data_IF_553540162129
#
_entry.id   IF_553540162129
#
_cell.length_a   1.000
_cell.length_b   1.000
_cell.length_c   1.000
_cell.angle_alpha   90.00
_cell.angle_beta   90.00
_cell.angle_gamma   90.00
#
_symmetry.space_group_name_H-M   'P 1'
#
loop_
_entity.id
_entity.type
_entity.pdbx_description
1 polymer ?
#
# COMPACT_ATOMS: atom_id res chain seq x y z
N UNK A 1 24.76 -10.61 17.00
CA UNK A 1 26.52 -10.77 17.98
C UNK A 1 26.78 -10.05 17.25
N UNK A 2 27.83 -9.20 17.67
CA UNK A 2 28.56 -8.66 16.57
C UNK A 2 29.98 -9.23 16.94
N UNK A 3 30.63 -9.94 15.17
CA UNK A 3 31.82 -10.60 15.29
C UNK A 3 32.83 -9.44 15.15
N UNK A 4 33.60 -9.73 15.05
CA UNK A 4 35.15 -8.97 15.15
C UNK A 4 35.65 -8.92 14.01
N UNK A 5 35.71 -7.41 13.34
CA UNK A 5 36.41 -7.11 12.34
C UNK A 5 38.27 -7.58 11.98
N UNK A 6 38.25 -9.02 12.28
CA UNK A 6 39.62 -9.60 12.11
C UNK A 6 39.36 -9.81 10.50
N UNK A 7 40.66 -9.17 9.75
CA UNK A 7 40.74 -9.48 8.56
C UNK A 7 41.16 -11.28 8.06
N UNK A 8 40.45 -11.46 7.38
CA UNK A 8 40.54 -12.62 7.13
C UNK A 8 41.85 -13.59 6.75
N UNK A 9 42.31 -14.92 7.01
CA UNK A 9 43.49 -15.03 7.21
C UNK A 9 43.96 -15.38 5.64
N UNK A 10 45.23 -15.14 5.14
CA UNK A 10 45.91 -14.83 3.46
C UNK A 10 45.48 -15.87 2.98
N UNK A 11 45.31 -17.07 3.74
CA UNK A 11 45.47 -18.58 3.28
C UNK A 11 44.17 -19.18 3.00
N UNK A 12 43.01 -18.07 3.41
CA UNK A 12 41.48 -18.25 3.47
C UNK A 12 41.11 -18.43 1.56
N UNK A 13 41.59 -17.09 1.11
CA UNK A 13 41.22 -16.75 -0.12
C UNK A 13 42.42 -16.93 -0.75
N UNK A 14 42.34 -18.15 -2.12
CA UNK A 14 43.45 -18.86 -2.53
C UNK A 14 42.92 -18.23 -4.29
N UNK A 15 41.89 -17.29 -4.50
CA UNK A 15 41.74 -17.39 -5.90
C UNK A 15 43.01 -17.33 -7.34
N UNK A 16 44.02 -16.62 -6.86
CA UNK A 16 45.55 -16.84 -7.66
C UNK A 16 45.59 -17.91 -7.84
N UNK A 17 45.20 -19.36 -7.31
CA UNK A 17 45.46 -20.88 -7.86
C UNK A 17 44.70 -21.35 -8.46
N UNK A 18 43.46 -20.41 -9.23
CA UNK A 18 42.73 -20.87 -10.15
C UNK A 18 43.36 -21.02 -11.20
N UNK A 19 44.49 -19.70 -11.30
CA UNK A 19 45.26 -19.39 -12.56
C UNK A 19 46.72 -20.25 -12.92
N UNK A 20 47.06 -20.87 -11.57
CA UNK A 20 48.09 -21.67 -11.45
C UNK A 20 47.78 -22.87 -12.30
N UNK A 21 46.71 -23.41 -11.80
CA UNK A 21 46.32 -25.10 -11.81
C UNK A 21 46.21 -25.36 -13.04
N UNK A 22 46.93 -26.11 -14.06
CA UNK A 22 46.56 -26.52 -15.12
C UNK A 22 45.04 -27.02 -15.56
N UNK A 23 44.56 -26.47 -16.39
CA UNK A 23 43.18 -26.40 -16.76
C UNK A 23 42.37 -27.32 -17.69
N UNK A 24 41.73 -28.39 -17.00
CA UNK A 24 41.24 -29.42 -17.35
C UNK A 24 40.84 -29.58 -18.90
N UNK A 25 41.05 -30.24 -19.54
CA UNK A 25 40.07 -30.38 -21.06
C UNK A 25 38.70 -30.36 -20.52
N UNK A 26 37.95 -29.33 -21.41
CA UNK A 26 36.65 -28.87 -21.62
C UNK A 26 36.18 -29.20 -22.74
N UNK A 27 34.58 -29.95 -23.01
CA UNK A 27 34.34 -30.62 -23.76
C UNK A 27 33.15 -29.45 -24.48
N UNK A 28 33.98 -28.15 -24.90
CA UNK A 28 33.24 -26.71 -25.67
C UNK A 28 31.93 -26.84 -26.37
N UNK A 29 31.57 -28.00 -27.00
CA UNK A 29 30.84 -28.47 -27.52
C UNK A 29 29.30 -28.94 -27.09
N UNK A 30 29.91 -29.90 -25.70
CA UNK A 30 28.58 -30.18 -24.47
C UNK A 30 28.20 -28.92 -24.13
N UNK A 31 29.16 -27.96 -23.44
CA UNK A 31 28.76 -26.93 -22.57
C UNK A 31 28.06 -26.09 -23.47
N UNK A 32 28.35 -26.01 -24.80
CA UNK A 32 27.57 -24.69 -25.59
C UNK A 32 25.96 -25.47 -26.20
N UNK A 33 26.03 -26.15 -26.13
CA UNK A 33 24.46 -27.19 -26.16
C UNK A 33 23.66 -26.86 -24.74
N UNK A 34 23.91 -27.44 -24.03
CA UNK A 34 23.86 -27.44 -22.65
C UNK A 34 23.12 -25.76 -21.89
N UNK A 35 24.07 -24.30 -22.55
CA UNK A 35 23.81 -23.55 -22.50
C UNK A 35 22.29 -23.21 -23.31
N UNK A 36 22.51 -23.58 -24.75
CA UNK A 36 21.42 -23.42 -25.45
C UNK A 36 19.77 -24.09 -25.26
N UNK A 37 20.03 -25.51 -24.08
CA UNK A 37 19.13 -25.74 -23.78
C UNK A 37 18.36 -25.64 -22.66
N UNK A 38 19.18 -24.38 -21.55
CA UNK A 38 19.07 -23.67 -20.78
C UNK A 38 18.22 -22.68 -20.96
N UNK A 39 18.55 -21.83 -22.31
CA UNK A 39 18.07 -20.58 -23.22
C UNK A 39 16.59 -20.84 -23.51
N UNK A 40 16.63 -22.12 -24.21
CA UNK A 40 15.03 -22.58 -24.67
C UNK A 40 13.80 -23.22 -23.44
N UNK A 41 14.55 -23.50 -22.69
CA UNK A 41 13.45 -23.98 -21.02
C UNK A 41 13.32 -22.48 -20.15
N UNK A 42 14.36 -21.43 -20.45
CA UNK A 42 13.75 -20.06 -19.57
C UNK A 42 12.31 -19.27 -20.17
N UNK A 43 12.15 -19.93 -20.87
CA UNK A 43 10.52 -19.89 -21.61
C UNK A 43 9.44 -20.11 -20.99
N UNK A 44 9.73 -21.34 -20.68
CA UNK A 44 8.45 -22.41 -20.37
C UNK A 44 8.59 -22.75 -19.24
N UNK A 45 9.99 -22.56 -18.68
CA UNK A 45 9.43 -22.63 -16.69
C UNK A 45 10.76 -22.30 -16.24
N UNK A 46 10.34 -20.74 -15.83
CA UNK A 46 10.97 -19.94 -15.54
C UNK A 46 11.65 -20.42 -13.53
N UNK A 47 10.41 -20.99 -13.20
CA UNK A 47 10.57 -21.38 -11.80
C UNK A 47 11.54 -22.69 -11.31
N UNK A 48 11.97 -23.50 -12.59
CA UNK A 48 12.79 -24.62 -12.64
C UNK A 48 14.04 -24.35 -13.09
N UNK A 49 13.98 -23.43 -13.59
CA UNK A 49 15.48 -23.12 -14.51
C UNK A 49 16.72 -22.91 -13.47
N UNK A 50 16.87 -22.13 -12.32
CA UNK A 50 17.57 -22.21 -11.28
C UNK A 50 18.14 -23.11 -10.76
N UNK A 51 17.19 -24.35 -10.55
CA UNK A 51 17.64 -25.43 -10.18
C UNK A 51 18.24 -26.71 -11.16
N UNK A 52 17.69 -26.25 -12.32
CA UNK A 52 18.58 -27.03 -13.55
C UNK A 52 19.83 -26.45 -13.76
N UNK A 53 19.97 -24.80 -13.61
CA UNK A 53 21.58 -24.36 -13.68
C UNK A 53 22.29 -24.76 -12.48
N UNK A 54 21.67 -24.97 -11.49
CA UNK A 54 22.86 -25.43 -10.51
C UNK A 54 23.34 -26.66 -10.09
N UNK A 55 22.29 -27.50 -10.83
CA UNK A 55 22.59 -28.65 -11.38
C UNK A 55 23.40 -29.28 -12.41
N UNK A 56 23.54 -28.19 -13.22
CA UNK A 56 24.79 -27.91 -14.18
C UNK A 56 25.73 -27.51 -13.85
N UNK A 57 25.69 -27.02 -12.99
CA UNK A 57 27.09 -26.24 -12.33
C UNK A 57 27.75 -27.43 -11.91
N UNK A 58 27.11 -28.43 -10.98
CA UNK A 58 27.58 -29.06 -10.38
C UNK A 58 28.36 -30.62 -11.50
N UNK A 59 27.21 -30.94 -12.21
CA UNK A 59 27.35 -32.00 -12.94
C UNK A 59 29.12 -31.56 -13.96
N UNK A 60 29.02 -30.42 -14.39
CA UNK A 60 30.11 -29.84 -15.05
C UNK A 60 31.44 -29.66 -14.99
N UNK A 61 30.99 -29.25 -13.52
CA UNK A 61 32.72 -29.05 -12.81
C UNK A 61 33.09 -30.22 -11.47
N UNK A 62 31.87 -31.32 -11.88
CA UNK A 62 32.54 -32.68 -10.69
C UNK A 62 32.14 -32.08 -9.39
N UNK A 63 31.48 -30.70 -8.45
CA UNK A 63 31.92 -31.00 -7.85
C UNK A 63 30.24 -31.52 -6.84
N UNK A 64 30.90 -31.49 -5.15
CA UNK A 64 29.79 -32.29 -4.72
C UNK A 64 28.59 -31.57 -4.16
N UNK A 65 28.52 -30.66 -4.28
CA UNK A 65 27.52 -29.69 -4.05
C UNK A 65 27.56 -28.15 -4.83
N UNK A 66 26.39 -27.68 -5.14
CA UNK A 66 26.09 -26.51 -5.09
C UNK A 66 24.96 -25.78 -4.80
N UNK A 67 25.37 -24.08 -5.08
CA UNK A 67 23.94 -23.58 -4.87
C UNK A 67 23.78 -22.34 -5.11
N UNK A 68 22.68 -21.35 -4.56
CA UNK A 68 22.69 -20.16 -5.18
C UNK A 68 22.43 -19.51 -3.30
N UNK A 69 22.98 -18.39 -3.31
CA UNK A 69 22.93 -17.41 -1.86
C UNK A 69 22.31 -15.99 -2.27
N UNK A 70 21.09 -16.24 -2.55
CA UNK A 70 20.02 -14.49 -3.12
C UNK A 70 20.50 -13.68 -1.89
N UNK A 71 20.98 -12.34 -2.09
CA UNK A 71 21.04 -11.41 -1.60
C UNK A 71 19.40 -10.40 -0.75
N UNK A 72 19.12 -11.02 0.09
CA UNK A 72 18.23 -9.92 0.52
C UNK A 72 18.75 -8.80 1.39
N UNK A 73 18.51 -7.29 1.16
CA UNK A 73 18.33 -6.05 1.44
C UNK A 73 17.94 -6.02 2.73
N UNK A 74 18.48 -5.35 3.90
CA UNK A 74 17.55 -5.05 5.28
C UNK A 74 17.87 -3.24 4.91
N UNK A 75 16.57 -3.38 5.68
CA UNK A 75 16.54 -1.44 5.95
C UNK A 75 17.65 -1.39 7.27
N UNK A 76 18.59 -0.26 7.10
CA UNK A 76 19.33 -0.11 8.03
C UNK A 76 20.45 -1.27 8.74
N UNK A 77 20.98 -2.11 7.87
CA UNK A 77 21.62 -3.02 8.22
C UNK A 77 22.26 -3.23 6.59
N UNK A 78 23.61 -4.40 6.82
CA UNK A 78 23.91 -4.90 5.51
C UNK A 78 23.33 -6.01 4.48
N UNK A 79 21.90 -6.11 5.24
CA UNK A 79 21.15 -7.33 4.54
C UNK A 79 21.57 -8.91 5.16
N UNK A 80 21.21 -9.97 4.14
CA UNK A 80 21.48 -11.32 4.70
C UNK A 80 21.37 -11.93 3.00
N UNK A 81 21.91 -13.29 3.21
CA UNK A 81 21.92 -13.95 1.80
C UNK A 81 20.69 -15.16 2.33
N UNK A 82 19.90 -15.55 1.19
CA UNK A 82 19.05 -16.94 1.54
C UNK A 82 19.34 -18.11 0.51
N UNK A 83 19.75 -18.80 1.07
CA UNK A 83 20.08 -19.98 0.35
C UNK A 83 19.29 -20.85 -0.35
N UNK A 84 19.47 -20.82 -1.79
CA UNK A 84 18.37 -21.56 -2.75
C UNK A 84 18.50 -22.50 -3.54
N UNK A 85 17.69 -23.51 -3.96
CA UNK A 85 18.04 -24.21 -4.64
C UNK A 85 18.95 -25.18 -4.59
N UNK A 86 19.62 -25.62 -3.77
CA UNK A 86 21.02 -26.31 -3.44
C UNK A 86 20.78 -27.87 -3.67
N UNK A 87 21.85 -28.22 -3.96
CA UNK A 87 21.75 -29.82 -4.76
C UNK A 87 23.28 -29.79 -3.46
N UNK A 88 23.51 -31.74 -4.32
CA UNK A 88 24.29 -32.28 -3.30
C UNK A 88 24.11 -32.56 -1.58
N UNK A 89 25.04 -32.56 -0.59
CA UNK A 89 24.95 -32.85 0.70
C UNK A 89 24.78 -31.72 1.66
N UNK A 90 24.96 -30.27 0.85
CA UNK A 90 24.08 -28.95 1.31
C UNK A 90 22.83 -28.81 0.77
N UNK A 91 21.62 -29.43 0.17
CA UNK A 91 20.37 -29.56 0.11
C UNK A 91 19.95 -29.07 1.38
N UNK A 92 20.25 -29.83 2.26
CA UNK A 92 19.42 -30.20 3.87
C UNK A 92 19.28 -28.57 4.24
N UNK A 93 20.30 -27.83 3.92
CA UNK A 93 20.33 -26.33 4.43
C UNK A 93 19.31 -25.20 3.61
N UNK A 94 18.35 -25.68 2.38
CA UNK A 94 17.46 -25.36 1.61
C UNK A 94 16.79 -23.92 2.34
N UNK A 95 16.90 -23.26 2.08
CA UNK A 95 16.28 -21.82 3.31
C UNK A 95 16.85 -21.23 4.28
N UNK A 96 18.03 -21.64 4.55
CA UNK A 96 18.77 -20.87 5.53
C UNK A 96 19.56 -19.61 5.39
N UNK A 97 19.32 -18.84 6.09
CA UNK A 97 19.87 -16.89 5.96
C UNK A 97 21.41 -17.44 6.65
N UNK A 98 22.50 -16.76 5.87
CA UNK A 98 23.88 -16.00 6.50
C UNK A 98 24.07 -14.49 6.60
N UNK A 99 24.85 -14.12 6.98
CA UNK A 99 25.55 -12.92 7.43
C UNK A 99 26.01 -12.04 5.65
N UNK A 100 25.61 -10.83 5.47
CA UNK A 100 26.07 -10.37 4.44
C UNK A 100 27.68 -10.17 4.52
N UNK A 101 28.01 -9.37 5.70
CA UNK A 101 29.65 -8.79 5.88
C UNK A 101 29.90 -10.21 6.71
N UNK A 102 29.78 -11.43 7.19
CA UNK A 102 30.80 -12.30 7.46
C UNK A 102 29.87 -14.18 6.73
N UNK A 103 30.45 -13.51 5.42
CA UNK A 103 30.01 -14.56 4.88
C UNK A 103 31.25 -14.92 3.62
N UNK A 104 31.47 -15.67 2.78
CA UNK A 104 32.16 -16.02 1.08
C UNK A 104 31.82 -15.09 0.28
N UNK A 105 30.23 -14.92 0.18
CA UNK A 105 29.46 -14.90 -0.50
C UNK A 105 29.62 -13.32 -0.48
N UNK A 106 29.46 -12.23 0.76
CA UNK A 106 29.58 -11.07 1.13
C UNK A 106 31.01 -10.44 -0.03
N UNK A 107 32.35 -11.15 0.59
CA UNK A 107 33.90 -10.89 -0.03
C UNK A 107 33.31 -11.24 -1.57
N UNK A 108 32.95 -12.55 -2.46
CA UNK A 108 32.84 -12.25 -3.67
C UNK A 108 32.30 -11.78 -4.24
N UNK A 109 30.99 -10.81 -3.56
CA UNK A 109 30.36 -9.75 -4.23
C UNK A 109 31.03 -8.21 -3.84
N UNK A 110 31.74 -8.41 -3.35
CA UNK A 110 32.49 -7.09 -2.93
C UNK A 110 33.82 -6.78 -3.99
N UNK A 111 34.70 -7.72 -4.40
CA UNK A 111 35.57 -7.95 -5.02
C UNK A 111 35.06 -7.94 -6.70
N UNK A 112 33.85 -8.27 -6.93
CA UNK A 112 33.17 -8.42 -8.39
C UNK A 112 34.04 -9.61 -9.52
N UNK A 113 34.37 -10.39 -8.58
CA UNK A 113 35.34 -11.45 -9.41
C UNK A 113 34.73 -12.85 -8.94
N UNK A 114 35.02 -14.18 -9.56
CA UNK A 114 35.33 -15.03 -9.17
C UNK A 114 36.19 -15.47 -7.75
N UNK A 115 35.97 -16.26 -7.33
CA UNK A 115 36.47 -16.26 -5.61
C UNK A 115 36.45 -17.80 -4.97
N UNK A 116 37.78 -18.09 -5.23
CA UNK A 116 38.11 -19.50 -4.40
C UNK A 116 38.18 -19.03 -3.35
N UNK A 117 37.94 -19.81 -2.25
CA UNK A 117 38.56 -20.30 -0.78
C UNK A 117 39.03 -21.87 -0.27
N UNK A 118 39.25 -21.65 0.96
CA UNK A 118 39.52 -22.91 1.16
C UNK A 118 39.34 -23.36 2.46
N UNK A 119 38.57 -24.28 3.21
CA UNK A 119 38.26 -24.42 4.43
C UNK A 119 37.66 -23.40 5.40
N UNK A 120 36.47 -22.93 4.37
CA UNK A 120 36.08 -21.58 5.09
C UNK A 120 35.52 -21.63 6.32
N UNK A 121 35.26 -22.70 6.81
CA UNK A 121 34.65 -23.52 8.34
C UNK A 121 35.58 -23.05 9.16
N UNK A 122 37.06 -22.72 8.96
CA UNK A 122 38.11 -22.32 9.74
C UNK A 122 37.77 -20.91 10.50
N UNK A 123 37.63 -19.81 9.44
CA UNK A 123 37.25 -18.60 9.87
C UNK A 123 35.41 -18.66 10.13
N UNK A 124 34.80 -18.93 9.20
CA UNK A 124 33.31 -18.38 9.61
C UNK A 124 32.19 -19.41 10.55
N UNK A 125 32.47 -18.90 11.92
CA UNK A 125 31.61 -20.03 12.64
C UNK A 125 30.73 -20.38 12.50
N UNK A 126 29.91 -20.31 11.96
CA UNK A 126 28.27 -20.60 11.56
C UNK A 126 28.06 -21.30 10.40
N UNK A 127 29.42 -21.92 9.75
CA UNK A 127 29.64 -22.99 9.10
C UNK A 127 30.15 -23.96 9.78
N UNK A 128 30.75 -24.02 10.48
CA UNK A 128 31.69 -24.70 11.98
C UNK A 128 29.95 -25.31 12.69
N UNK A 129 29.44 -24.29 13.35
CA UNK A 129 28.58 -24.77 14.25
C UNK A 129 27.35 -25.55 13.26
N UNK A 130 27.36 -25.36 11.66
CA UNK A 130 26.46 -25.99 10.85
C UNK A 130 27.45 -27.37 10.63
N UNK A 131 28.13 -27.79 11.45
CA UNK A 131 28.94 -29.07 10.96
C UNK A 131 28.75 -29.54 9.19
N UNK A 132 29.52 -28.47 8.56
CA UNK A 132 29.86 -28.53 7.45
C UNK A 132 31.60 -28.24 7.03
N UNK A 133 31.89 -29.14 6.46
CA UNK A 133 33.48 -29.18 6.32
C UNK A 133 33.61 -28.97 4.81
N UNK A 134 33.92 -27.76 4.00
CA UNK A 134 34.24 -27.48 2.66
C UNK A 134 35.89 -27.18 2.11
N UNK A 135 36.49 -28.15 2.05
CA UNK A 135 38.05 -27.93 1.26
C UNK A 135 38.11 -26.89 0.40
N UNK A 136 36.95 -27.19 -0.35
CA UNK A 136 37.40 -25.74 -1.48
C UNK A 136 35.98 -25.65 -1.93
N UNK A 137 36.11 -24.45 -1.93
CA UNK A 137 34.69 -23.41 -2.31
C UNK A 137 35.04 -22.35 -3.39
N UNK A 138 33.94 -22.58 -4.29
CA UNK A 138 34.29 -21.91 -5.97
C UNK A 138 32.62 -20.87 -6.10
N UNK A 139 33.18 -19.35 -5.90
CA UNK A 139 32.00 -18.31 -5.93
C UNK A 139 31.75 -17.64 -7.18
N UNK A 140 31.28 -17.55 -7.69
CA UNK A 140 31.21 -16.57 -8.75
C UNK A 140 29.63 -15.47 -8.51
N UNK A 141 29.83 -13.96 -8.33
CA UNK A 141 28.94 -13.21 -8.41
C UNK A 141 27.51 -12.85 -9.12
N UNK A 142 26.82 -12.94 -8.90
CA UNK A 142 25.13 -12.64 -9.98
C UNK A 142 24.97 -11.61 -9.62
N UNK A 143 24.94 -10.64 -10.66
CA UNK A 143 24.46 -8.95 -10.83
C UNK A 143 23.69 -8.79 -12.19
N UNK A 144 22.22 -7.59 -11.73
CA UNK A 144 21.56 -7.37 -12.59
C UNK A 144 22.32 -6.13 -13.67
N UNK A 145 22.20 -5.92 -14.73
CA UNK A 145 22.33 -4.63 -15.39
C UNK A 145 22.37 -3.53 -14.59
N UNK A 146 23.94 -2.39 -14.64
CA UNK A 146 23.63 -1.50 -13.64
C UNK A 146 24.38 -1.85 -12.00
N UNK A 147 24.66 -2.64 -11.76
CA UNK A 147 25.75 -3.54 -10.93
C UNK A 147 24.65 -3.95 -9.14
N UNK A 148 23.94 -3.89 -9.68
CA UNK A 148 22.57 -4.27 -8.26
C UNK A 148 23.48 -5.61 -8.07
N UNK A 149 23.63 -6.16 -6.49
CA UNK A 149 23.99 -7.66 -5.95
C UNK A 149 22.66 -8.85 -6.31
N UNK A 150 22.54 -9.71 -6.96
CA UNK A 150 21.59 -10.51 -7.09
C UNK A 150 21.54 -11.79 -5.97
N UNK A 151 23.56 -11.67 -5.61
CA UNK A 151 23.83 -12.46 -4.57
C UNK A 151 25.48 -13.49 -5.49
N UNK A 152 25.27 -14.64 -4.98
CA UNK A 152 26.69 -15.69 -5.37
C UNK A 152 25.62 -16.85 -5.86
N UNK A 153 26.43 -17.79 -7.13
CA UNK A 153 26.48 -19.06 -7.39
C UNK A 153 27.85 -19.80 -7.28
N UNK A 154 27.29 -20.63 -5.64
CA UNK A 154 28.77 -21.55 -5.43
C UNK A 154 28.40 -22.91 -5.89
N UNK A 155 29.76 -23.64 -6.22
CA UNK A 155 29.87 -24.75 -5.64
C UNK A 155 31.44 -25.32 -4.82
N UNK A 156 31.02 -26.31 -3.95
CA UNK A 156 31.83 -26.77 -3.47
C UNK A 156 32.42 -28.34 -3.69
N UNK A 157 33.61 -28.39 -3.30
CA UNK A 157 34.63 -29.78 -3.80
C UNK A 157 34.85 -30.54 -2.54
N UNK A 158 34.68 -31.69 -2.09
CA UNK A 158 35.51 -32.77 -1.07
C UNK A 158 36.55 -32.58 -1.36
N UNK A 159 37.45 -32.12 -1.82
CA UNK A 159 38.93 -32.18 -1.97
C UNK A 159 39.35 -30.96 -2.65
N UNK A 160 40.39 -30.61 -2.02
CA UNK A 160 41.22 -29.35 -2.40
C UNK A 160 42.70 -29.74 -3.69
N UNK A 161 42.06 -28.50 -4.44
CA UNK A 161 43.01 -28.85 -5.87
C UNK A 161 41.89 -28.81 -6.43
N UNK A 162 40.49 -29.26 -6.73
CA UNK A 162 39.81 -29.77 -7.75
C UNK A 162 39.37 -28.49 -8.58
N UNK A 163 39.16 -27.07 -8.62
CA UNK A 163 38.54 -26.04 -9.16
C UNK A 163 40.04 -25.58 -9.69
N UNK A 164 39.75 -25.04 -11.13
CA UNK A 164 40.87 -24.42 -11.64
C UNK A 164 39.93 -22.92 -13.15
N UNK A 165 41.24 -22.38 -13.40
CA UNK A 165 39.90 -21.26 -14.48
C UNK A 165 39.39 -21.97 -15.63
N UNK A 166 39.33 -23.20 -15.66
CA UNK A 166 38.24 -23.75 -16.68
C UNK A 166 36.77 -23.56 -15.98
N UNK A 167 37.17 -23.65 -14.29
CA UNK A 167 35.66 -24.50 -13.84
C UNK A 167 35.20 -22.77 -13.53
N UNK A 168 35.92 -21.86 -12.55
CA UNK A 168 35.88 -20.31 -12.59
C UNK A 168 35.03 -19.94 -14.15
N UNK A 169 35.71 -19.99 -15.30
CA UNK A 169 34.44 -19.67 -16.62
C UNK A 169 33.54 -20.16 -16.55
N UNK A 170 33.29 -21.53 -16.53
CA UNK A 170 31.71 -22.11 -16.54
C UNK A 170 30.94 -21.60 -15.59
N UNK A 171 31.85 -21.15 -14.29
CA UNK A 171 30.88 -20.48 -13.76
C UNK A 171 30.30 -19.20 -14.02
N UNK A 172 31.14 -18.37 -14.24
CA UNK A 172 30.89 -16.96 -14.91
C UNK A 172 30.08 -17.05 -16.35
N UNK A 173 29.56 -18.03 -16.93
CA UNK A 173 28.91 -18.43 -18.16
C UNK A 173 27.53 -18.63 -17.39
N UNK A 174 26.96 -19.92 -16.38
CA UNK A 174 25.89 -20.52 -15.96
C UNK A 174 25.79 -19.03 -14.93
N UNK A 175 26.48 -18.24 -14.08
CA UNK A 175 26.08 -16.93 -13.52
C UNK A 175 25.35 -16.13 -14.39
N UNK A 176 26.11 -15.47 -15.62
CA UNK A 176 25.09 -14.95 -16.24
C UNK A 176 23.54 -15.13 -16.39
N UNK A 177 23.60 -16.42 -16.94
CA UNK A 177 21.97 -17.16 -17.16
C UNK A 177 21.09 -16.80 -15.65
N UNK A 178 21.41 -17.47 -14.60
CA UNK A 178 21.04 -17.61 -13.09
C UNK A 178 20.33 -15.78 -12.86
N UNK A 179 21.80 -14.49 -13.44
CA UNK A 179 21.21 -13.40 -13.29
C UNK A 179 20.17 -12.98 -13.40
N UNK A 180 20.17 -13.47 -15.24
CA UNK A 180 19.01 -12.93 -16.20
C UNK A 180 17.66 -14.13 -15.26
N UNK A 181 17.59 -15.12 -14.98
CA UNK A 181 16.52 -15.77 -14.63
C UNK A 181 15.51 -15.22 -13.30
N UNK A 182 16.73 -15.01 -12.41
CA UNK A 182 16.46 -14.21 -10.80
C UNK A 182 15.85 -13.36 -11.06
N UNK A 183 16.18 -12.26 -11.98
CA UNK A 183 15.43 -10.84 -12.50
C UNK A 183 13.96 -11.21 -12.81
N UNK A 184 14.13 -12.06 -13.37
CA UNK A 184 12.61 -12.11 -14.16
C UNK A 184 11.54 -13.02 -13.25
N UNK A 185 12.21 -14.08 -12.40
CA UNK A 185 11.33 -14.06 -11.27
C UNK A 185 11.13 -12.99 -10.34
N UNK A 186 11.39 -12.44 -10.42
CA UNK A 186 11.43 -10.90 -8.86
C UNK A 186 10.65 -10.37 -10.08
N UNK A 187 10.64 -10.05 -11.47
CA UNK A 187 9.92 -9.09 -12.04
C UNK A 187 8.27 -9.27 -12.15
N UNK A 188 8.28 -11.01 -12.50
CA UNK A 188 7.23 -11.43 -11.99
C UNK A 188 6.32 -11.31 -10.91
N UNK A 189 7.27 -11.39 -9.78
CA UNK A 189 6.30 -11.40 -8.48
C UNK A 189 5.84 -9.95 -8.06
N UNK A 190 6.84 -9.10 -8.30
CA UNK A 190 6.23 -7.26 -8.55
C UNK A 190 5.04 -6.74 -9.53
N UNK A 191 5.31 -7.66 -10.53
CA UNK A 191 3.74 -7.62 -11.64
C UNK A 191 2.83 -8.06 -11.12
N UNK A 192 2.73 -9.19 -10.43
CA UNK A 192 1.50 -10.03 -10.02
C UNK A 192 0.79 -9.16 -8.89
N UNK A 193 2.04 -8.98 -8.11
CA UNK A 193 1.82 -7.59 -6.83
C UNK A 193 1.23 -6.73 -7.32
N UNK A 194 1.81 -6.12 -8.06
CA UNK A 194 1.12 -4.54 -8.61
C UNK A 194 -0.36 -5.19 -9.10
N UNK A 195 -0.68 -6.66 -10.00
CA UNK A 195 -2.02 -6.71 -10.61
C UNK A 195 -2.80 -6.96 -9.54
N UNK A 196 -1.91 -7.27 -8.48
CA UNK A 196 -3.31 -7.88 -7.74
C UNK A 196 -3.79 -6.47 -6.67
N UNK A 197 -3.37 -6.00 -6.41
CA UNK A 197 -3.25 -4.18 -5.92
C UNK A 197 -3.86 -3.65 -6.72
N UNK A 198 -3.73 -3.57 -7.84
CA UNK A 198 -4.83 -2.90 -8.86
C UNK A 198 -6.20 -2.99 -9.42
N UNK A 199 -6.36 -4.13 -9.03
CA UNK A 199 -7.73 -5.25 -8.70
C UNK A 199 -8.43 -4.91 -7.62
N UNK A 200 -8.07 -4.37 -6.36
CA UNK A 200 -8.94 -4.69 -5.11
C UNK A 200 -8.90 -3.02 -5.36
N UNK A 201 -8.42 -2.28 -5.83
CA UNK A 201 -8.55 -0.73 -5.85
C UNK A 201 -9.63 -0.36 -6.82
N UNK A 202 -9.26 -1.52 -7.87
CA UNK A 202 -10.78 -1.24 -8.65
C UNK A 202 -11.80 -1.69 -8.38
N UNK A 203 -12.18 -3.01 -7.85
CA UNK A 203 -13.11 -3.18 -6.86
C UNK A 203 -13.87 -2.22 -5.75
N UNK A 204 -12.66 -1.63 -5.03
CA UNK A 204 -13.22 -0.32 -4.18
C UNK A 204 -13.46 1.20 -4.59
N UNK A 205 -13.27 0.87 -6.07
CA UNK A 205 -13.64 2.25 -6.82
C UNK A 205 -15.12 1.65 -7.13
N UNK A 206 -15.86 0.48 -7.67
CA UNK A 206 -16.70 0.12 -8.22
C UNK A 206 -17.91 -0.02 -6.69
N UNK A 207 -17.14 -0.33 -5.52
CA UNK A 207 -18.28 -0.31 -4.82
C UNK A 207 -18.50 1.29 -4.60
N UNK A 208 -17.75 2.14 -4.19
CA UNK A 208 -17.63 3.65 -3.86
C UNK A 208 -18.82 4.18 -5.16
N UNK A 209 -18.37 3.91 -6.48
CA UNK A 209 -19.48 4.26 -7.33
C UNK A 209 -20.64 3.74 -7.47
N UNK A 210 -21.00 2.50 -6.94
CA UNK A 210 -22.63 2.04 -6.56
C UNK A 210 -23.20 2.63 -5.38
N UNK A 211 -22.12 2.66 -4.51
CA UNK A 211 -22.80 3.76 -3.51
C UNK A 211 -23.30 4.78 -3.68
N UNK A 212 -22.57 6.03 -4.35
CA UNK A 212 -23.03 7.14 -4.81
C UNK A 212 -24.49 7.03 -5.97
N UNK A 213 -24.23 5.68 -6.51
CA UNK A 213 -25.51 5.84 -7.48
C UNK A 213 -26.82 5.64 -6.30
N UNK A 214 -26.38 4.29 -5.98
CA UNK A 214 -28.04 4.28 -4.87
C UNK A 214 -28.49 5.65 -3.76
N UNK A 215 -27.04 6.54 -3.77
CA UNK A 215 -27.57 7.92 -3.24
C UNK A 215 -28.08 8.74 -3.99
N UNK A 216 -27.75 8.92 -5.36
CA UNK A 216 -28.76 9.69 -6.01
C UNK A 216 -29.86 9.41 -6.35
N UNK A 217 -30.52 7.70 -6.62
CA UNK A 217 -30.99 7.27 -7.03
C UNK A 217 -32.44 7.68 -5.49
N UNK A 218 -32.14 7.46 -4.64
CA UNK A 218 -32.76 7.56 -3.41
C UNK A 218 -33.41 9.41 -3.78
N UNK A 219 -31.95 10.39 -4.14
CA UNK A 219 -32.32 11.40 -3.68
C UNK A 219 -33.35 12.18 -5.11
N UNK A 220 -33.32 11.47 -6.20
CA UNK A 220 -34.47 11.32 -7.14
C UNK A 220 -35.70 11.08 -6.84
N UNK A 221 -35.90 9.78 -6.42
CA UNK A 221 -36.89 8.89 -5.51
C UNK A 221 -37.80 10.28 -4.72
N UNK A 222 -37.16 10.55 -3.57
CA UNK A 222 -37.43 11.72 -2.75
C UNK A 222 -38.06 12.86 -3.30
N UNK A 223 -36.94 13.41 -3.70
CA UNK A 223 -37.34 14.96 -4.84
C UNK A 223 -38.65 14.49 -5.45
N UNK A 224 -38.78 13.59 -6.61
CA UNK A 224 -40.05 13.39 -7.01
C UNK A 224 -41.29 13.12 -6.44
N UNK A 225 -41.41 13.09 -5.41
CA UNK A 225 -42.72 12.79 -4.21
C UNK A 225 -43.03 14.17 -3.62
N UNK A 226 -41.86 15.13 -4.06
CA UNK A 226 -42.22 15.90 -3.17
C UNK A 226 -42.44 17.24 -3.79
N UNK A 227 -41.75 16.93 -5.21
CA UNK A 227 -41.87 18.63 -6.28
C UNK A 227 -43.37 18.75 -6.47
N UNK A 228 -43.77 19.91 -6.74
CA UNK A 228 -44.56 20.98 -6.90
C UNK A 228 -44.67 20.74 -8.54
N UNK A 229 -44.22 21.03 -9.48
CA UNK A 229 -43.63 21.16 -10.66
C UNK A 229 -42.24 20.79 -11.33
N UNK A 230 -42.48 20.03 -12.58
CA UNK A 230 -40.60 20.11 -13.27
C UNK A 230 -40.07 20.91 -12.61
N UNK A 231 -40.02 22.37 -13.04
CA UNK A 231 -39.04 22.98 -12.46
C UNK A 231 -38.38 23.51 -10.83
N UNK A 232 -39.76 23.12 -10.35
CA UNK A 232 -39.34 22.80 -8.64
C UNK A 232 -38.05 21.24 -8.28
N UNK A 233 -38.39 20.60 -9.07
CA UNK A 233 -38.01 19.33 -9.03
C UNK A 233 -36.69 19.18 -9.49
N UNK A 234 -36.50 20.05 -10.59
CA UNK A 234 -35.11 20.35 -11.69
C UNK A 234 -34.16 20.99 -10.22
N UNK A 235 -34.75 22.38 -9.73
CA UNK A 235 -34.07 23.04 -9.22
C UNK A 235 -33.52 22.02 -7.81
N UNK A 236 -34.32 21.51 -6.79
CA UNK A 236 -34.20 20.92 -5.57
C UNK A 236 -33.09 19.90 -5.86
N UNK A 237 -33.06 19.21 -6.79
CA UNK A 237 -32.62 18.09 -7.25
C UNK A 237 -31.19 18.68 -7.48
N UNK A 238 -30.65 19.28 -8.05
CA UNK A 238 -30.01 20.16 -8.72
C UNK A 238 -29.22 20.69 -7.55
N UNK A 239 -29.74 21.43 -6.29
CA UNK A 239 -29.10 21.62 -5.44
C UNK A 239 -28.51 20.45 -4.24
N UNK A 240 -29.51 19.96 -3.98
CA UNK A 240 -29.10 18.36 -3.45
C UNK A 240 -27.72 17.43 -4.46
N UNK A 241 -27.67 17.74 -5.43
CA UNK A 241 -26.50 17.11 -6.60
C UNK A 241 -25.29 17.75 -6.60
N UNK A 242 -25.71 19.10 -6.12
CA UNK A 242 -24.18 20.26 -5.62
C UNK A 242 -23.90 20.12 -4.52
N UNK A 243 -24.65 19.92 -3.42
CA UNK A 243 -24.01 19.74 -2.37
C UNK A 243 -23.50 18.53 -1.89
N UNK A 244 -24.40 16.98 -2.23
CA UNK A 244 -23.19 16.10 -2.48
C UNK A 244 -21.84 16.51 -3.51
N UNK A 245 -21.58 17.18 -4.35
CA UNK A 245 -20.61 17.30 -5.08
C UNK A 245 -19.42 18.29 -4.04
N UNK A 246 -20.43 19.40 -3.42
CA UNK A 246 -19.08 20.20 -2.71
C UNK A 246 -18.82 18.90 -1.59
N UNK A 247 -19.23 18.38 -0.74
CA UNK A 247 -18.81 17.17 0.51
C UNK A 247 -17.46 16.34 -0.22
N UNK A 248 -17.95 15.83 -1.70
CA UNK A 248 -16.58 14.97 -2.29
C UNK A 248 -15.86 15.85 -2.28
N UNK A 249 -15.81 16.98 -2.88
CA UNK A 249 -14.39 17.45 -2.74
C UNK A 249 -13.75 17.63 -1.71
N UNK A 250 -14.22 17.71 -0.48
CA UNK A 250 -13.45 17.92 0.44
C UNK A 250 -12.69 16.67 1.01
N UNK A 251 -13.64 15.34 0.72
CA UNK A 251 -12.56 14.25 0.49
C UNK A 251 -11.86 13.87 -0.38
N UNK A 252 -11.52 14.40 -1.36
CA UNK A 252 -10.92 14.57 -2.93
C UNK A 252 -9.87 14.80 -2.21
N UNK A 253 -9.53 16.07 -1.48
CA UNK A 253 -8.26 16.75 -1.24
C UNK A 253 -7.04 15.75 -0.49
N UNK A 254 -7.68 14.34 0.28
CA UNK A 254 -6.87 13.62 0.54
C UNK A 254 -6.08 12.23 0.08
N UNK A 255 -6.81 12.24 -1.35
CA UNK A 255 -6.52 11.19 -2.32
C UNK A 255 -5.10 12.37 -3.31
N UNK A 256 -4.65 13.31 -3.34
CA UNK A 256 -3.76 13.95 -4.21
C UNK A 256 -2.80 13.44 -3.99
N UNK A 257 -2.16 12.67 -5.47
CA UNK A 257 -0.96 11.83 -5.86
C UNK A 257 0.54 12.79 -5.14
N UNK A 258 1.33 11.98 -4.13
CA UNK A 258 2.53 13.02 -3.87
C UNK A 258 2.47 13.61 -2.15
N UNK A 259 0.92 13.38 -1.75
CA UNK A 259 1.08 13.40 -0.24
C UNK A 259 1.36 12.15 0.27
N UNK A 260 1.79 11.92 1.68
CA UNK A 260 1.84 11.06 2.40
C UNK A 260 0.61 10.82 3.01
N UNK A 261 -0.91 9.87 3.15
CA UNK A 261 -1.47 9.81 4.29
C UNK A 261 -1.69 10.42 5.62
N UNK A 262 -0.90 10.31 6.10
CA UNK A 262 -0.32 11.02 7.38
C UNK A 262 -0.31 12.46 7.17
N UNK A 263 -0.37 13.23 6.32
CA UNK A 263 -0.16 14.27 6.35
C UNK A 263 -1.32 15.88 5.48
N UNK A 264 -2.35 15.05 4.71
CA UNK A 264 -3.43 15.76 4.42
C UNK A 264 -4.42 16.05 5.77
N UNK A 265 -5.22 16.88 6.59
CA UNK A 265 -5.96 16.89 7.55
C UNK A 265 -7.34 16.50 6.88
N UNK A 266 -8.16 15.45 7.43
CA UNK A 266 -8.61 14.85 7.56
C UNK A 266 -9.84 15.80 7.73
N UNK A 267 -10.92 15.89 6.52
CA UNK A 267 -11.88 16.52 6.69
C UNK A 267 -12.68 16.50 7.63
N UNK A 268 -12.80 18.06 7.93
CA UNK A 268 -13.60 18.18 9.68
C UNK A 268 -15.59 18.54 9.94
N UNK A 269 -15.97 18.65 10.40
CA UNK A 269 -17.65 18.87 10.93
C UNK A 269 -17.49 20.34 10.16
N UNK A 270 -16.72 21.60 11.02
CA UNK A 270 -16.40 22.64 10.50
C UNK A 270 -16.39 22.95 8.94
N UNK A 271 -15.33 22.44 8.33
CA UNK A 271 -15.41 22.69 7.10
C UNK A 271 -16.57 22.16 5.97
N UNK A 272 -16.73 20.66 6.70
CA UNK A 272 -18.07 20.37 5.80
C UNK A 272 -19.23 21.07 6.09
N UNK A 273 -19.81 22.14 7.42
CA UNK A 273 -20.86 23.25 7.50
C UNK A 273 -20.65 24.52 6.43
N UNK A 274 -19.30 24.87 6.81
CA UNK A 274 -18.46 25.85 5.61
C UNK A 274 -18.87 25.79 4.32
N UNK A 275 -18.62 24.66 3.80
CA UNK A 275 -18.77 24.03 2.40
C UNK A 275 -20.39 24.08 1.69
N UNK A 276 -21.03 23.63 2.83
CA UNK A 276 -22.82 23.39 2.59
C UNK A 276 -23.12 24.68 2.40
N UNK A 277 -22.71 26.11 3.37
CA UNK A 277 -23.53 27.06 3.80
C UNK A 277 -22.85 28.27 2.46
N UNK A 278 -21.22 28.10 2.11
CA UNK A 278 -20.76 28.85 0.79
C UNK A 278 -22.05 29.71 -0.35
N UNK A 279 -22.90 28.45 -0.78
CA UNK A 279 -24.25 29.30 -1.52
C UNK A 279 -25.07 30.06 -0.92
N UNK A 280 -25.17 30.17 0.35
CA UNK A 280 -26.08 31.12 1.17
C UNK A 280 -25.11 32.65 1.56
N UNK A 281 -23.76 32.35 1.91
CA UNK A 281 -22.99 33.48 1.99
C UNK A 281 -23.46 34.71 1.00
N UNK A 282 -24.15 35.60 1.93
CA UNK A 282 -24.67 37.41 1.13
C UNK A 282 -23.41 37.68 1.89
N UNK A 283 -23.11 39.21 1.74
CA UNK A 283 -22.27 39.59 1.89
C UNK A 283 -22.30 39.95 3.49
N UNK A 284 -23.07 40.00 4.07
CA UNK A 284 -23.08 40.05 5.48
C UNK A 284 -22.86 38.84 6.33
N UNK A 285 -21.52 38.47 6.54
CA UNK A 285 -21.05 37.69 7.37
C UNK A 285 -21.43 37.36 8.78
N UNK A 286 -22.53 38.60 9.09
CA UNK A 286 -22.89 38.16 10.80
C UNK A 286 -24.38 37.33 10.62
N UNK A 287 -24.49 36.70 10.14
CA UNK A 287 -26.41 36.26 9.38
C UNK A 287 -26.05 34.44 10.06
N UNK A 288 -24.56 34.34 9.85
CA UNK A 288 -24.33 32.87 10.50
C UNK A 288 -23.35 32.52 11.49
N UNK A 289 -23.70 32.08 12.22
CA UNK A 289 -22.59 31.45 13.30
C UNK A 289 -22.42 30.51 13.89
N UNK A 290 -21.34 29.89 13.76
CA UNK A 290 -20.76 28.51 14.43
C UNK A 290 -19.51 28.45 15.86
N UNK A 291 -20.46 27.74 16.43
CA UNK A 291 -19.89 27.47 17.22
C UNK A 291 -19.36 25.93 18.05
N UNK A 292 -18.12 25.17 18.49
CA UNK A 292 -17.89 23.74 18.66
C UNK A 292 -16.25 23.36 18.00
N UNK A 293 -16.08 22.44 19.26
CA UNK A 293 -14.89 21.93 19.29
C UNK A 293 -14.91 21.22 17.60
N UNK A 294 -13.71 21.62 16.68
CA UNK A 294 -13.47 20.78 15.51
C UNK A 294 -13.48 19.31 15.55
N UNK A 295 -13.90 18.51 14.66
CA UNK A 295 -13.63 16.72 14.85
C UNK A 295 -13.39 16.24 13.38
N UNK A 296 -12.60 15.68 13.36
CA UNK A 296 -12.67 14.72 11.82
C UNK A 296 -13.91 13.72 11.62
N UNK A 297 -13.97 13.85 10.13
CA UNK A 297 -15.30 12.87 9.94
C UNK A 297 -15.13 12.18 8.70
N UNK A 298 -15.34 10.89 9.03
CA UNK A 298 -15.29 10.00 7.67
C UNK A 298 -15.85 10.23 6.60
N UNK A 299 -16.05 9.70 5.21
CA UNK A 299 -15.96 10.00 4.38
C UNK A 299 -17.67 9.57 4.43
N UNK A 300 -18.33 8.41 5.13
CA UNK A 300 -19.79 8.04 4.71
C UNK A 300 -20.60 8.96 5.80
N UNK A 301 -20.15 9.72 6.89
CA UNK A 301 -20.40 10.63 7.57
C UNK A 301 -20.59 12.09 6.70
N UNK A 302 -19.41 12.53 6.18
CA UNK A 302 -19.47 13.74 5.14
C UNK A 302 -20.79 13.56 4.26
N UNK A 303 -21.17 12.46 3.51
CA UNK A 303 -21.82 12.72 2.60
C UNK A 303 -23.35 12.33 3.28
N UNK A 304 -23.57 12.21 4.64
CA UNK A 304 -24.63 12.24 5.26
C UNK A 304 -25.15 13.36 6.01
N UNK A 305 -24.13 14.10 6.55
CA UNK A 305 -24.41 14.96 7.11
C UNK A 305 -23.92 16.46 6.13
N UNK A 306 -23.77 16.30 4.83
CA UNK A 306 -23.60 17.48 4.03
C UNK A 306 -25.15 17.33 3.54
N UNK A 307 -26.25 16.62 3.30
CA UNK A 307 -27.48 16.22 2.44
C UNK A 307 -28.37 16.80 4.43
N UNK A 308 -27.98 16.52 5.43
CA UNK A 308 -28.69 17.04 6.94
C UNK A 308 -28.97 18.74 6.44
N UNK A 309 -27.18 19.19 6.76
CA UNK A 309 -27.10 20.61 6.58
C UNK A 309 -27.86 21.34 5.55
N UNK A 310 -27.49 20.71 4.11
CA UNK A 310 -28.09 21.38 2.98
C UNK A 310 -29.88 21.74 3.32
N UNK A 311 -30.70 20.51 3.67
CA UNK A 311 -31.92 21.07 4.00
C UNK A 311 -32.12 21.42 4.64
N UNK A 312 -31.64 21.67 5.83
CA UNK A 312 -31.61 22.95 7.04
C UNK A 312 -31.09 24.28 6.72
N UNK A 313 -30.49 24.16 5.74
CA UNK A 313 -29.92 25.44 5.31
C UNK A 313 -31.28 26.20 4.03
N UNK A 314 -31.50 24.94 3.18
CA UNK A 314 -32.15 25.19 2.27
C UNK A 314 -34.02 26.02 2.84
N UNK A 315 -34.60 25.11 4.11
CA UNK A 315 -35.40 25.63 4.44
C UNK A 315 -35.24 26.59 5.30
N UNK A 316 -34.27 27.01 5.92
CA UNK A 316 -33.96 28.36 6.52
C UNK A 316 -33.94 29.59 5.48
N UNK A 317 -33.69 29.50 3.81
CA UNK A 317 -33.72 30.42 3.09
C UNK A 317 -35.05 30.30 2.24
N UNK A 318 -35.46 29.28 2.46
CA UNK A 318 -37.14 28.84 1.93
C UNK A 318 -38.28 29.73 2.72
N UNK A 319 -38.33 29.48 4.21
CA UNK A 319 -39.35 29.86 4.99
C UNK A 319 -38.61 30.20 5.98
N UNK A 320 -37.61 30.06 6.30
CA UNK A 320 -37.01 30.59 7.84
C UNK A 320 -36.36 31.79 8.00
N UNK A 321 -35.40 31.74 8.92
CA UNK A 321 -34.79 32.70 9.17
C UNK A 321 -34.12 33.73 8.13
N UNK A 322 -33.05 32.92 7.26
CA UNK A 322 -32.71 33.15 5.93
C UNK A 322 -33.38 34.19 4.79
N UNK A 323 -34.72 33.44 4.79
CA UNK A 323 -35.62 34.28 4.05
C UNK A 323 -35.87 36.30 4.29
N UNK A 324 -35.83 36.34 5.85
CA UNK A 324 -35.87 37.88 6.22
C UNK A 324 -34.22 38.44 6.03
N UNK A 325 -34.02 39.55 6.11
CA UNK A 325 -33.03 40.21 6.39
C UNK A 325 -31.90 40.48 7.60
N UNK A 326 -32.86 40.36 8.37
CA UNK A 326 -32.61 40.22 10.35
C UNK A 326 -32.20 38.98 10.74
N UNK A 327 -32.57 37.94 9.75
CA UNK A 327 -32.75 36.71 10.44
C UNK A 327 -31.19 36.01 10.29
N UNK A 328 -30.99 35.68 11.39
CA UNK A 328 -29.91 34.79 11.96
C UNK A 328 -29.68 33.05 12.09
N UNK A 329 -28.98 32.87 11.50
CA UNK A 329 -28.84 31.03 11.92
C UNK A 329 -27.61 30.35 12.55
N UNK A 330 -27.65 30.18 13.48
CA UNK A 330 -26.59 29.86 15.02
C UNK A 330 -26.42 28.11 14.66
N UNK A 331 -25.25 27.68 13.90
CA UNK A 331 -24.98 25.87 14.48
C UNK A 331 -23.73 26.05 15.72
N UNK A 332 -24.21 25.17 16.85
CA UNK A 332 -23.65 24.22 18.20
C UNK A 332 -23.15 23.22 17.70
N UNK A 333 -22.36 22.76 18.20
CA UNK A 333 -21.93 21.47 18.34
C UNK A 333 -21.04 21.29 19.20
N UNK A 334 -21.25 19.85 20.92
CA UNK A 334 -20.76 19.36 21.68
C UNK A 334 -20.84 17.96 21.74
N UNK A 335 -19.86 17.23 22.21
CA UNK A 335 -19.24 16.05 22.22
C UNK A 335 -19.50 15.79 23.37
N UNK A 336 -20.67 15.25 23.80
CA UNK A 336 -21.37 14.41 25.16
C UNK A 336 -21.40 12.86 25.22
N UNK A 337 -19.85 12.63 25.62
CA UNK A 337 -19.52 11.07 25.72
C UNK A 337 -18.97 10.41 24.37
N UNK A 338 -20.01 9.67 24.19
CA UNK A 338 -20.32 8.98 22.96
C UNK A 338 -21.08 9.44 22.53
N UNK A 339 -21.36 10.42 21.94
CA UNK A 339 -22.30 11.10 21.62
C UNK A 339 -22.10 12.71 20.93
N UNK A 340 -22.44 12.76 19.53
CA UNK A 340 -22.32 14.05 19.04
C UNK A 340 -23.40 14.96 19.40
N UNK A 341 -23.72 15.78 19.98
CA UNK A 341 -24.82 16.85 20.21
C UNK A 341 -24.94 18.38 19.34
N UNK A 342 -25.43 17.98 18.03
CA UNK A 342 -25.37 19.28 17.12
C UNK A 342 -27.15 20.28 17.33
N UNK A 343 -26.84 21.55 17.29
CA UNK A 343 -27.84 21.80 17.73
C UNK A 343 -27.95 23.42 16.45
N UNK A 344 -29.10 23.24 15.58
CA UNK A 344 -29.40 24.28 14.69
C UNK A 344 -30.48 25.42 15.48
N UNK A 345 -30.22 26.58 15.13
CA UNK A 345 -31.40 28.00 15.68
C UNK A 345 -31.12 28.63 14.45
N UNK A 346 -32.75 28.84 14.55
CA UNK A 346 -33.06 29.91 13.68
C UNK A 346 -33.25 30.93 14.30
N UNK A 347 -33.05 32.47 13.92
CA UNK A 347 -33.87 33.69 14.95
C UNK A 347 -34.11 34.72 13.50
N UNK A 348 -34.86 35.72 14.10
CA UNK A 348 -35.45 37.06 13.45
C UNK A 348 -35.97 36.72 12.26
N UNK A 349 -36.64 35.72 11.51
CA UNK A 349 -36.95 35.07 10.83
C UNK A 349 -38.67 35.26 10.39
N UNK A 350 -39.07 34.90 9.62
CA UNK A 350 -41.06 35.16 9.51
C UNK A 350 -41.34 34.53 10.92
N UNK A 351 -42.41 35.12 11.80
CA UNK A 351 -42.99 34.45 12.96
C UNK A 351 -43.89 32.96 12.80
N UNK A 352 -43.84 31.98 13.25
CA UNK A 352 -44.15 30.89 13.43
C UNK A 352 -45.39 30.51 14.29
N UNK A 353 -46.53 30.82 13.68
CA UNK A 353 -47.62 30.69 14.39
C UNK A 353 -48.31 29.28 14.33
N UNK A 354 -47.78 28.00 14.11
CA UNK A 354 -48.12 26.68 14.36
C UNK A 354 -46.99 25.91 13.94
N UNK A 355 -46.47 24.83 14.53
CA UNK A 355 -46.04 23.87 13.82
C UNK A 355 -46.30 23.39 12.95
N UNK A 356 -45.82 22.79 11.55
CA UNK A 356 -45.98 22.49 10.38
C UNK A 356 -46.75 20.86 10.54
N UNK A 357 -48.11 21.04 10.56
CA UNK A 357 -49.08 19.69 10.52
C UNK A 357 -48.37 18.29 9.94
N UNK A 358 -47.59 18.59 8.81
CA UNK A 358 -46.60 17.71 8.09
C UNK A 358 -45.46 18.08 8.08
N UNK A 359 -44.50 16.82 8.50
CA UNK A 359 -43.16 17.02 7.94
C UNK A 359 -43.19 17.28 6.43
N UNK A 360 -42.44 18.24 5.94
CA UNK A 360 -42.31 18.37 4.47
C UNK A 360 -40.95 17.35 4.41
N UNK A 361 -41.16 16.90 2.83
CA UNK A 361 -39.95 15.82 2.30
C UNK A 361 -38.47 16.10 2.96
N UNK A 362 -38.32 17.18 3.08
CA UNK A 362 -36.86 17.57 3.96
C UNK A 362 -36.89 16.55 5.10
N UNK A 363 -37.79 17.31 5.73
CA UNK A 363 -37.92 16.13 7.54
C UNK A 363 -38.07 15.35 7.43
N UNK A 364 -38.31 14.11 6.22
CA UNK A 364 -38.29 13.12 6.11
C UNK A 364 -37.11 12.54 5.70
N UNK A 365 -36.23 13.36 4.68
CA UNK A 365 -34.92 12.94 4.44
C UNK A 365 -33.73 13.44 5.92
N UNK A 366 -33.87 14.09 6.52
CA UNK A 366 -33.72 14.35 7.82
C UNK A 366 -33.46 13.51 8.32
N UNK A 367 -34.90 13.01 9.00
CA UNK A 367 -35.06 11.82 10.02
C UNK A 367 -34.60 10.59 9.50
N UNK A 368 -34.54 9.57 8.14
CA UNK A 368 -34.07 9.11 7.49
C UNK A 368 -32.23 8.77 7.90
N UNK A 369 -31.89 10.06 7.27
CA UNK A 369 -30.58 10.21 7.40
C UNK A 369 -29.96 10.20 8.83
N UNK A 370 -30.46 11.11 10.00
CA UNK A 370 -30.16 10.89 11.28
C UNK A 370 -30.66 9.26 11.83
N UNK A 371 -31.95 8.79 11.80
CA UNK A 371 -31.95 7.41 12.36
C UNK A 371 -31.92 6.51 11.81
N UNK A 372 -31.81 6.13 10.25
CA UNK A 372 -31.13 4.94 9.67
C UNK A 372 -29.79 5.06 9.54
N UNK A 373 -29.57 6.31 8.90
CA UNK A 373 -28.24 5.64 8.23
C UNK A 373 -26.93 6.11 9.53
N UNK A 374 -27.20 6.87 10.62
CA UNK A 374 -26.20 6.84 11.98
C UNK A 374 -26.89 6.62 12.87
N UNK A 375 -28.66 6.14 13.03
CA UNK A 375 -28.93 5.60 14.19
C UNK A 375 -29.01 6.87 15.30
N UNK A 376 -28.94 7.64 14.77
CA UNK A 376 -29.14 9.10 16.27
C UNK A 376 -30.53 9.50 16.28
N UNK A 377 -30.83 10.73 16.93
CA UNK A 377 -32.54 10.73 17.32
C UNK A 377 -32.18 12.91 16.48
N UNK A 378 -33.47 13.26 16.35
CA UNK A 378 -33.56 14.55 15.53
C UNK A 378 -34.95 14.72 16.02
N UNK A 379 -34.88 16.08 16.62
CA UNK A 379 -35.94 16.74 17.19
C UNK A 379 -36.08 18.40 16.80
N UNK A 380 -37.13 18.74 17.15
CA UNK A 380 -37.83 19.94 16.36
C UNK A 380 -38.42 20.59 17.48
N UNK A 381 -37.91 22.09 17.85
CA UNK A 381 -38.58 22.92 18.80
C UNK A 381 -39.38 24.12 18.11
N UNK A 382 -40.40 24.33 17.56
CA UNK A 382 -41.03 25.23 16.76
C UNK A 382 -41.58 26.54 17.72
N UNK A 383 -40.83 27.61 18.08
CA UNK A 383 -41.58 28.72 18.61
C UNK A 383 -41.72 29.64 17.90
N UNK A 384 -42.43 31.10 18.12
CA UNK A 384 -42.67 31.85 17.55
C UNK A 384 -41.84 32.82 17.15
N UNK A 385 -40.65 32.84 17.52
CA UNK A 385 -39.50 33.59 17.40
C UNK A 385 -38.85 32.81 16.44
N UNK A 386 -38.54 31.66 15.70
CA UNK A 386 -37.77 31.03 14.93
C UNK A 386 -37.98 29.13 15.57
N UNK A 387 -36.86 28.43 15.00
CA UNK A 387 -37.08 26.89 15.14
C UNK A 387 -35.66 26.16 15.38
N UNK A 388 -35.65 25.63 16.28
CA UNK A 388 -34.19 25.21 16.75
C UNK A 388 -34.37 23.21 16.78
N UNK A 389 -33.34 22.77 15.74
CA UNK A 389 -33.49 21.56 16.05
C UNK A 389 -31.88 21.03 16.49
N UNK A 390 -32.26 19.90 17.03
CA UNK A 390 -31.35 19.24 17.90
C UNK A 390 -31.35 18.02 17.22
N UNK A 391 -29.53 17.23 17.36
CA UNK A 391 -29.22 15.97 16.19
C UNK A 391 -28.55 15.88 17.40
N UNK A 392 -28.45 14.02 17.57
CA UNK A 392 -27.79 13.61 18.44
C UNK A 392 -27.16 12.21 17.33
N UNK A 393 -25.61 12.32 17.56
CA UNK A 393 -25.35 11.26 16.41
C UNK A 393 -24.17 10.31 17.28
N UNK A 394 -24.50 9.39 17.73
CA UNK A 394 -23.16 8.66 17.75
C UNK A 394 -21.86 8.55 17.19
N UNK A 395 -20.93 9.12 18.03
CA UNK A 395 -19.01 9.00 17.20
C UNK A 395 -18.63 7.88 16.30
N UNK A 396 -18.98 6.79 16.81
CA UNK A 396 -18.70 5.89 16.31
C UNK A 396 -19.00 5.72 14.96
N UNK A 397 -20.10 6.20 14.39
CA UNK A 397 -20.18 6.54 12.76
C UNK A 397 -20.22 7.61 12.24
N UNK A 398 -19.68 8.31 12.97
CA UNK A 398 -18.70 9.42 12.38
C UNK A 398 -17.50 9.78 11.73
N UNK A 399 -16.69 8.31 12.33
CA UNK A 399 -15.34 8.23 12.89
C UNK A 399 -15.04 7.44 11.42
N UNK A 400 -15.64 6.84 11.21
CA UNK A 400 -15.65 5.57 10.57
C UNK A 400 -15.88 5.84 8.15
#
# INVERSE_FOLDING_TARGET
>A
MNAPASVPPTDLYITPELHRRLPKAVDHLAEKLALQDIGAQMLDHPDRLLQKLVERAMQTTGAASAGISAYEPEEGGAGFFRWRDLRGELARFEGATTPRDYSPCGVCLDRFEATLTRHPERYYSWIAQAGVVCPEVLLVPLYIAHGQPLGTLWIVSETEGLFDSGHARIMRELASFVGIALAMVQNQRQLKDALAQQEMLTREMEHRVNNVFSVVDAMIHVTQQSATSAADFAKTLSGRLRALAAARVLVRHRCAPGLNESQSPSPTLRALIEATFEPYRTVDLQRFVMDGEDMALGDNAITGLALVFHELATNAAKYGAMSESAGCVSISWERQGEVLAIRWRESGGPPIERAPEQSGFGGVLLRNTVSRRFGGTLESHWRKQGVTVEVLLPIAKLTQ
#
